data_IF_861881456658
#
_entry.id   IF_861881456658
#
_cell.length_a   1.000
_cell.length_b   1.000
_cell.length_c   1.000
_cell.angle_alpha   90.00
_cell.angle_beta   90.00
_cell.angle_gamma   90.00
#
_symmetry.space_group_name_H-M   'P 1'
#
loop_
_entity.id
_entity.type
_entity.pdbx_description
1 polymer ?
#
# COMPACT_ATOMS: atom_id res chain seq x y z
N UNK A 1 -42.46 33.00 -25.80
CA UNK A 1 -40.87 32.16 -25.84
C UNK A 1 -40.46 33.19 -24.72
N UNK A 2 -40.01 32.25 -23.97
CA UNK A 2 -39.74 32.36 -22.32
C UNK A 2 -38.17 32.00 -22.16
N UNK A 3 -37.25 32.36 -21.82
CA UNK A 3 -35.72 31.62 -22.09
C UNK A 3 -35.55 31.28 -20.51
N UNK A 4 -35.47 30.23 -21.04
CA UNK A 4 -34.76 28.82 -19.80
C UNK A 4 -33.27 29.84 -19.63
N UNK A 5 -33.36 30.24 -17.90
CA UNK A 5 -32.04 30.58 -17.64
C UNK A 5 -31.42 29.52 -17.01
N UNK A 6 -30.40 28.50 -17.56
CA UNK A 6 -29.31 27.37 -17.29
C UNK A 6 -28.44 27.76 -15.72
N UNK A 7 -29.05 27.86 -15.01
CA UNK A 7 -28.05 27.90 -13.73
C UNK A 7 -26.62 26.81 -13.85
N UNK A 8 -25.56 27.31 -14.07
CA UNK A 8 -24.35 25.95 -14.14
C UNK A 8 -23.76 26.37 -12.81
N UNK A 9 -24.31 25.36 -11.78
CA UNK A 9 -23.43 25.05 -10.68
C UNK A 9 -22.58 24.51 -10.65
N UNK A 10 -21.18 25.89 -10.55
CA UNK A 10 -19.69 24.88 -10.61
C UNK A 10 -19.14 24.40 -9.30
N UNK A 11 -19.46 23.04 -9.10
CA UNK A 11 -18.95 22.51 -7.82
C UNK A 11 -17.39 22.73 -8.49
N UNK A 12 -16.74 22.99 -7.26
CA UNK A 12 -14.87 23.77 -7.32
C UNK A 12 -14.86 22.23 -6.19
N UNK A 13 -14.49 21.20 -6.47
CA UNK A 13 -13.87 20.04 -6.27
C UNK A 13 -12.76 20.57 -5.35
N UNK A 14 -12.79 20.70 -3.63
CA UNK A 14 -11.65 20.47 -3.02
C UNK A 14 -10.68 19.06 -3.23
N UNK A 15 -9.34 19.00 -3.42
CA UNK A 15 -8.26 18.14 -3.20
C UNK A 15 -8.17 17.41 -2.00
N UNK A 16 -8.94 16.04 -2.06
CA UNK A 16 -9.35 15.29 -0.64
C UNK A 16 -7.68 14.48 -0.66
N UNK A 17 -6.97 14.96 0.51
CA UNK A 17 -5.73 14.91 1.10
C UNK A 17 -5.96 13.38 1.34
N UNK A 18 -5.87 12.04 0.99
CA UNK A 18 -5.68 11.17 1.28
C UNK A 18 -5.21 10.52 2.52
N UNK A 19 -5.67 9.97 3.83
CA UNK A 19 -5.50 10.09 4.79
C UNK A 19 -4.04 8.59 4.60
N UNK A 20 -2.43 8.87 5.23
CA UNK A 20 -1.56 7.32 4.80
C UNK A 20 -2.20 6.33 5.72
N UNK A 21 -2.20 5.32 5.01
CA UNK A 21 -2.83 3.99 5.73
C UNK A 21 -1.75 3.27 6.68
N UNK A 22 -0.58 4.07 7.02
CA UNK A 22 0.55 3.20 7.73
C UNK A 22 0.80 4.15 8.73
N UNK A 23 0.03 5.40 9.20
CA UNK A 23 0.41 6.46 10.24
C UNK A 23 -0.05 5.53 11.56
N UNK A 24 0.82 5.86 12.59
CA UNK A 24 1.43 5.17 13.65
C UNK A 24 1.37 3.89 13.74
N UNK A 25 1.59 3.16 12.23
CA UNK A 25 1.92 2.22 12.78
C UNK A 25 3.39 1.55 12.96
N UNK A 26 3.63 0.09 13.47
CA UNK A 26 5.09 -0.24 14.23
C UNK A 26 5.82 -0.36 12.98
N UNK A 27 7.29 0.35 12.37
CA UNK A 27 7.84 -0.77 11.10
C UNK A 27 9.08 -1.49 11.56
N UNK A 28 9.59 -1.93 13.28
CA UNK A 28 9.91 -2.89 13.33
C UNK A 28 9.15 -4.18 13.59
N UNK A 29 7.99 -4.01 13.88
CA UNK A 29 6.90 -5.33 14.07
C UNK A 29 7.06 -5.63 12.25
N UNK A 30 6.35 -4.95 11.79
CA UNK A 30 6.58 -4.96 10.34
C UNK A 30 7.55 -5.55 9.71
N UNK A 31 9.19 -5.27 9.80
CA UNK A 31 9.83 -6.23 9.56
C UNK A 31 10.08 -7.88 10.23
N UNK A 32 9.66 -7.55 11.53
CA UNK A 32 9.61 -9.05 11.63
C UNK A 32 8.72 -10.48 10.88
N UNK A 33 7.24 -9.40 10.92
CA UNK A 33 6.27 -10.19 10.18
C UNK A 33 6.23 -10.31 8.89
N UNK A 34 7.21 -9.37 7.99
CA UNK A 34 7.47 -9.43 7.12
C UNK A 34 8.75 -10.53 6.63
N UNK A 35 9.60 -10.69 7.83
CA UNK A 35 10.40 -11.40 7.93
C UNK A 35 9.57 -13.11 7.67
N UNK A 36 8.99 -13.06 8.46
CA UNK A 36 8.40 -14.52 8.81
C UNK A 36 7.49 -14.83 8.12
N UNK A 37 6.26 -13.93 7.09
CA UNK A 37 5.90 -14.58 6.57
C UNK A 37 5.78 -14.27 4.72
N UNK A 38 6.36 -13.46 4.47
CA UNK A 38 6.98 -13.04 2.84
C UNK A 38 7.99 -13.16 2.70
N UNK A 39 9.16 -13.06 3.00
CA UNK A 39 10.67 -13.48 2.49
C UNK A 39 10.78 -14.88 1.86
N UNK A 40 10.30 -16.04 1.98
CA UNK A 40 10.64 -17.76 1.81
C UNK A 40 10.20 -17.63 0.35
N UNK A 41 8.97 -16.88 -0.01
CA UNK A 41 7.92 -17.53 -0.93
C UNK A 41 8.82 -16.17 -2.29
N UNK A 42 8.69 -15.17 -1.44
CA UNK A 42 9.55 -14.11 -2.58
C UNK A 42 10.81 -14.23 -2.97
N UNK A 43 11.59 -14.66 -2.10
CA UNK A 43 12.97 -14.80 -2.70
C UNK A 43 12.53 -16.07 -3.66
N UNK A 44 12.19 -17.26 -3.23
CA UNK A 44 12.16 -18.26 -4.21
C UNK A 44 11.30 -18.17 -5.63
N UNK A 45 10.51 -17.43 -5.70
CA UNK A 45 9.92 -16.98 -6.92
C UNK A 45 10.33 -15.92 -7.20
N UNK A 46 11.23 -14.78 -7.06
CA UNK A 46 11.73 -13.24 -7.47
C UNK A 46 12.97 -13.39 -7.70
N UNK A 47 13.08 -13.90 -6.16
CA UNK A 47 14.98 -13.42 -5.39
C UNK A 47 14.96 -11.76 -5.20
N UNK A 48 16.07 -11.51 -5.08
CA UNK A 48 16.46 -10.53 -4.60
C UNK A 48 16.63 -10.84 -2.81
N UNK A 49 17.53 -9.95 -2.13
CA UNK A 49 18.01 -9.91 -0.64
C UNK A 49 17.25 -9.64 -0.52
N UNK A 50 16.40 -10.80 0.84
CA UNK A 50 15.13 -10.87 1.50
C UNK A 50 13.75 -10.68 0.48
N UNK A 51 13.76 -11.06 -0.37
CA UNK A 51 13.18 -11.40 -1.53
C UNK A 51 12.25 -9.97 -2.01
N UNK A 52 13.52 -9.04 -1.80
CA UNK A 52 13.26 -7.83 -2.42
C UNK A 52 12.90 -7.20 -3.79
N UNK A 53 13.41 -8.27 -4.75
CA UNK A 53 12.98 -8.18 -6.43
C UNK A 53 11.20 -7.67 -6.83
N UNK A 54 10.14 -8.60 -6.22
CA UNK A 54 9.40 -8.34 -6.21
C UNK A 54 8.84 -7.20 -5.95
N UNK A 55 9.29 -6.12 -5.12
CA UNK A 55 9.04 -4.55 -4.42
C UNK A 55 9.99 -3.85 -5.69
N UNK A 56 11.01 -4.63 -6.46
CA UNK A 56 11.74 -3.59 -7.44
C UNK A 56 11.72 -3.64 -8.43
N UNK A 57 10.53 -4.58 -9.50
CA UNK A 57 10.11 -4.58 -10.44
C UNK A 57 10.57 -3.56 -11.20
N UNK A 58 10.93 -3.08 -12.51
CA UNK A 58 10.43 -2.06 -13.39
C UNK A 58 8.32 -1.89 -13.47
N UNK A 59 8.23 -3.23 -13.56
CA UNK A 59 6.71 -3.36 -14.37
C UNK A 59 5.81 -3.46 -12.60
N UNK A 60 5.95 -2.96 -11.45
CA UNK A 60 4.96 -3.12 -10.60
C UNK A 60 4.28 -2.35 -10.51
N UNK A 61 3.00 -2.37 -9.81
CA UNK A 61 1.63 -1.84 -10.32
C UNK A 61 1.65 -0.81 -8.65
N UNK A 62 1.79 -1.45 -7.96
CA UNK A 62 1.62 -0.71 -6.33
C UNK A 62 2.16 0.71 -6.75
N UNK A 63 1.37 1.51 -6.66
CA UNK A 63 1.79 3.24 -6.97
C UNK A 63 1.86 4.20 -5.78
N UNK A 64 0.71 3.67 -4.85
CA UNK A 64 0.04 4.39 -3.64
C UNK A 64 0.08 3.79 -2.73
N UNK A 65 0.00 4.14 -1.33
CA UNK A 65 0.06 3.49 -0.33
C UNK A 65 -1.24 2.70 -0.02
N UNK A 66 -2.16 3.63 -0.48
CA UNK A 66 -3.18 2.37 -0.49
C UNK A 66 -3.27 1.23 -1.28
N UNK A 67 -2.44 1.41 -2.53
CA UNK A 67 -2.48 0.22 -3.72
C UNK A 67 -1.63 -0.99 -2.22
N UNK A 68 -0.67 -0.62 -2.05
CA UNK A 68 0.20 -1.33 -1.10
C UNK A 68 -0.64 -1.72 0.21
N UNK A 69 -1.59 -1.00 0.58
CA UNK A 69 -2.32 -2.01 1.48
C UNK A 69 -3.16 -2.52 1.14
N UNK A 70 -3.90 -2.39 -0.04
CA UNK A 70 -5.07 -3.73 -0.84
C UNK A 70 -4.01 -4.65 -1.15
N UNK A 71 -2.73 -4.41 -1.44
CA UNK A 71 -2.35 -5.47 -1.91
C UNK A 71 -1.89 -6.76 -1.19
N UNK A 72 -1.27 -6.14 0.04
CA UNK A 72 -1.03 -6.60 1.32
C UNK A 72 -2.05 -7.60 1.64
N UNK A 73 -3.32 -6.90 1.95
CA UNK A 73 -4.79 -8.01 2.45
C UNK A 73 -5.24 -8.69 1.75
N UNK A 74 -4.94 -8.36 -0.01
CA UNK A 74 -5.22 -9.61 -0.69
C UNK A 74 -4.29 -10.66 -0.50
N UNK A 75 -2.96 -10.39 0.06
CA UNK A 75 -1.95 -11.76 -0.26
C UNK A 75 -2.31 -12.57 0.82
N UNK A 76 -2.20 -11.69 2.10
CA UNK A 76 -2.81 -12.04 3.82
C UNK A 76 -4.24 -13.28 3.68
N UNK A 77 -4.76 -12.84 3.08
CA UNK A 77 -6.26 -13.36 3.01
C UNK A 77 -5.93 -14.48 2.13
N UNK A 78 -5.54 -14.77 0.79
CA UNK A 78 -5.54 -15.39 0.21
C UNK A 78 -4.35 -16.99 0.51
N UNK A 79 -3.50 -16.18 1.17
CA UNK A 79 -2.60 -17.17 2.34
C UNK A 79 -3.06 -17.75 3.47
N UNK A 80 -4.02 -17.14 4.08
CA UNK A 80 -4.79 -17.40 5.23
C UNK A 80 -3.88 -17.05 6.32
N UNK A 81 -3.49 -16.05 6.42
CA UNK A 81 -2.09 -15.66 7.13
C UNK A 81 -2.41 -15.45 8.57
N UNK A 82 -3.75 -15.41 8.99
CA UNK A 82 -4.31 -14.65 10.28
C UNK A 82 -3.56 -13.27 11.00
N UNK A 83 -3.52 -12.39 9.97
CA UNK A 83 -2.53 -11.40 10.79
C UNK A 83 -3.77 -10.53 10.22
N UNK A 84 -3.97 -9.40 11.77
CA UNK A 84 -4.97 -8.47 11.98
C UNK A 84 -4.01 -7.41 11.13
N UNK A 85 -5.45 -6.14 10.69
CA UNK A 85 -4.84 -5.11 10.14
C UNK A 85 -3.90 -3.91 10.37
N UNK A 86 -3.82 -4.32 11.80
CA UNK A 86 -2.53 -3.52 11.98
C UNK A 86 -1.21 -4.15 11.63
N UNK A 87 -1.00 -5.51 11.97
CA UNK A 87 0.25 -6.05 11.36
C UNK A 87 0.27 -5.93 10.07
N UNK A 88 -0.99 -5.83 9.11
CA UNK A 88 -0.46 -5.74 7.85
C UNK A 88 -0.05 -3.96 7.50
N UNK A 89 -0.84 -3.17 8.50
CA UNK A 89 -0.01 -1.71 8.38
C UNK A 89 1.09 -1.63 8.60
N UNK A 90 1.84 -2.24 9.36
CA UNK A 90 3.07 -2.31 10.30
C UNK A 90 4.08 -3.35 9.21
N UNK A 91 3.44 -4.13 8.59
CA UNK A 91 4.30 -4.75 6.80
C UNK A 91 4.77 -3.16 5.60
N UNK A 92 2.62 -3.26 5.99
CA UNK A 92 2.81 -2.02 4.65
C UNK A 92 3.68 -0.41 4.98
N UNK A 93 4.06 -0.35 6.33
CA UNK A 93 4.57 1.06 7.01
C UNK A 93 6.62 0.28 6.78
N UNK A 94 6.80 -0.70 6.69
CA UNK A 94 8.22 -1.61 6.51
C UNK A 94 8.49 -1.42 5.26
N UNK A 95 7.30 -1.80 4.37
CA UNK A 95 7.72 -1.62 3.28
C UNK A 95 7.68 -0.85 2.28
N UNK A 96 6.89 0.47 2.55
CA UNK A 96 6.95 1.44 2.21
C UNK A 96 8.04 2.54 2.15
N UNK A 97 8.95 2.41 3.74
CA UNK A 97 10.00 2.76 3.99
C UNK A 97 11.17 2.14 3.24
N UNK A 98 11.12 1.36 2.82
CA UNK A 98 12.40 0.19 2.15
C UNK A 98 12.79 0.41 1.33
N UNK A 99 11.29 0.25 0.52
CA UNK A 99 11.18 -0.14 -1.23
C UNK A 99 10.41 0.56 -1.86
N UNK A 100 9.13 1.01 -1.60
CA UNK A 100 8.60 2.27 -2.03
C UNK A 100 8.21 3.46 -2.11
N UNK A 101 8.42 4.51 -0.79
CA UNK A 101 8.91 5.53 -0.33
C UNK A 101 7.55 6.52 -1.01
N UNK A 102 6.60 6.33 -0.77
CA UNK A 102 5.37 6.67 -0.86
C UNK A 102 5.23 8.36 0.17
N UNK A 103 4.93 9.18 -0.37
CA UNK A 103 4.56 10.27 0.82
C UNK A 103 5.75 10.86 1.66
N UNK A 104 7.02 10.45 1.92
CA UNK A 104 8.49 10.81 2.01
C UNK A 104 8.48 12.01 1.48
N UNK A 105 8.98 13.18 2.04
CA UNK A 105 10.30 13.69 1.78
C UNK A 105 11.34 13.08 1.36
#
# INVERSE_FOLDING_TARGET
MKPLIAMSMLLIGAPVLAADPFEGADEAAGEALHAKYCVACHEMKYGGENGSAIYLRPDHRVRTPGALKSQLTMCTTQLSLDLFPEDEANIGAYLNRHYYKFGTP
#
